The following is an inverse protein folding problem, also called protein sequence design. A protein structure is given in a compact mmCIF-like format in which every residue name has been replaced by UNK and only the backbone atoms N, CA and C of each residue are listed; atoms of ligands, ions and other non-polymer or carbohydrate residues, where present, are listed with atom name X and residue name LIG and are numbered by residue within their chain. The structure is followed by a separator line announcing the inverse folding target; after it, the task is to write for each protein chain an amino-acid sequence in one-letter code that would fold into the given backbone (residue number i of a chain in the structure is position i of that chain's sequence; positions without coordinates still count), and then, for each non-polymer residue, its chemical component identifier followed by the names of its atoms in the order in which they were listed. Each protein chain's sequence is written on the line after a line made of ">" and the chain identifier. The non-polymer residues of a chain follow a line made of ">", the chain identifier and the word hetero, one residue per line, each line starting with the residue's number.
data_IF_523732369291
#
_entry.id   IF_523732369291
#
_cell.length_a   1.000
_cell.length_b   1.000
_cell.length_c   1.000
_cell.angle_alpha   90.00
_cell.angle_beta   90.00
_cell.angle_gamma   90.00
#
_symmetry.space_group_name_H-M   'P 1'
#
loop_
_entity.id
_entity.type
_entity.pdbx_description
1 polymer ?
#
# COMPACT_ATOMS: atom_id res chain seq x y z
N UNK A 1 -3.35 -0.24 6.71
CA UNK A 1 -3.34 1.31 6.61
C UNK A 1 -4.40 1.92 7.60
N UNK A 2 -4.05 2.68 8.40
CA UNK A 2 -4.26 3.13 9.74
C UNK A 2 -4.63 5.04 9.44
N UNK A 3 -6.05 5.31 9.80
CA UNK A 3 -6.12 6.86 9.66
C UNK A 3 -5.83 7.61 11.13
N UNK A 4 -4.61 8.32 10.92
CA UNK A 4 -3.67 8.91 12.63
C UNK A 4 -4.90 9.44 13.54
N UNK A 5 -6.28 10.07 12.53
CA UNK A 5 -7.19 11.32 13.82
C UNK A 5 -7.99 9.87 14.64
N UNK A 6 -8.30 9.06 14.05
CA UNK A 6 -9.28 7.99 15.02
C UNK A 6 -8.74 6.82 15.06
N UNK A 7 -7.72 5.81 14.64
CA UNK A 7 -7.01 4.90 14.04
C UNK A 7 -7.89 4.00 13.45
N UNK A 8 -8.59 4.72 12.84
CA UNK A 8 -9.73 3.72 11.75
C UNK A 8 -9.04 2.94 10.93
N UNK A 9 -9.09 1.26 10.95
CA UNK A 9 -8.61 0.62 9.71
C UNK A 9 -9.42 1.38 8.48
N UNK A 10 -8.95 1.90 7.59
CA UNK A 10 -8.94 2.25 6.02
C UNK A 10 -8.68 1.50 4.77
N UNK A 11 -7.57 0.79 5.24
CA UNK A 11 -6.69 0.03 3.91
C UNK A 11 -6.25 -1.37 4.22
N UNK A 12 -6.25 -2.31 4.10
CA UNK A 12 -5.36 -3.65 4.29
C UNK A 12 -5.02 -3.72 2.83
N UNK A 13 -3.30 -3.61 3.19
CA UNK A 13 -2.31 -4.08 2.20
C UNK A 13 -1.91 -5.54 2.03
N UNK A 14 -2.08 -6.59 1.42
CA UNK A 14 -1.93 -7.65 1.33
C UNK A 14 -0.28 -8.25 1.37
N UNK A 15 0.61 -8.63 2.33
CA UNK A 15 1.37 -9.13 1.70
C UNK A 15 1.41 -9.95 1.04
N UNK A 16 2.27 -10.44 -0.26
CA UNK A 16 2.29 -11.87 0.11
C UNK A 16 2.77 -13.12 0.89
N UNK A 17 2.97 -13.93 0.15
CA UNK A 17 3.74 -14.83 1.54
C UNK A 17 5.10 -14.47 1.92
N UNK A 18 5.53 -13.55 1.33
CA UNK A 18 6.96 -12.57 2.09
C UNK A 18 6.45 -11.61 3.14
N UNK A 19 7.16 -11.65 4.14
CA UNK A 19 7.09 -11.10 5.60
C UNK A 19 7.94 -9.21 5.28
N UNK A 20 6.93 -8.63 5.67
CA UNK A 20 6.81 -7.20 5.75
C UNK A 20 8.27 -6.70 6.77
N UNK A 21 9.72 -6.07 6.40
CA UNK A 21 10.54 -4.84 7.63
C UNK A 21 10.46 -3.93 7.48
N UNK A 22 10.17 -3.49 6.41
CA UNK A 22 10.34 -1.73 6.15
C UNK A 22 9.28 -0.80 5.35
N UNK A 23 8.15 0.03 5.81
CA UNK A 23 7.89 0.65 4.76
C UNK A 23 7.93 1.97 4.58
N UNK A 24 7.54 3.15 3.72
CA UNK A 24 7.97 4.01 3.29
C UNK A 24 6.90 5.06 2.87
N UNK A 25 6.03 6.19 2.62
CA UNK A 25 4.94 6.39 2.48
C UNK A 25 5.72 7.54 1.42
N UNK A 26 4.82 7.70 -0.20
CA UNK A 26 5.46 8.55 -0.83
C UNK A 26 5.16 10.15 -0.35
N UNK A 27 5.85 11.16 -0.26
CA UNK A 27 6.06 12.50 0.29
C UNK A 27 4.45 12.96 -0.74
N UNK A 28 4.12 12.56 -1.15
CA UNK A 28 2.79 13.45 -2.36
C UNK A 28 1.44 12.81 -1.30
N UNK A 29 0.59 13.47 -1.22
CA UNK A 29 -0.52 12.38 -0.23
C UNK A 29 -1.08 11.86 -1.37
N UNK A 30 -1.38 10.33 -1.62
CA UNK A 30 -2.24 9.36 -2.45
C UNK A 30 -1.38 8.87 -3.78
N UNK A 31 -0.06 8.79 -3.70
CA UNK A 31 0.30 8.43 -4.31
C UNK A 31 1.19 7.14 -4.51
N UNK A 32 1.69 6.55 -3.23
CA UNK A 32 1.15 5.40 -2.69
C UNK A 32 2.38 5.03 -1.60
N UNK A 33 3.12 3.56 -1.74
CA UNK A 33 3.91 3.88 -0.52
C UNK A 33 5.22 2.63 -1.07
N UNK A 34 6.08 2.38 -0.43
CA UNK A 34 7.03 1.36 -1.17
C UNK A 34 7.04 0.61 0.46
N UNK A 35 7.57 -0.82 -0.12
CA UNK A 35 8.14 -1.96 1.50
C UNK A 35 8.67 -2.76 0.57
N UNK A 36 9.79 -2.98 1.89
CA UNK A 36 11.23 -3.93 1.75
C UNK A 36 10.84 -4.79 2.46
N UNK A 37 10.91 -6.31 2.09
CA UNK A 37 10.37 -7.69 3.21
C UNK A 37 11.74 -8.33 3.46
N UNK A 38 11.67 -8.98 3.95
CA UNK A 38 12.74 -10.02 4.49
C UNK A 38 13.21 -10.61 3.69
N UNK A 39 13.02 -11.12 2.66
CA UNK A 39 13.12 -12.09 1.89
C UNK A 39 14.33 -11.15 0.61
N UNK A 40 14.35 -10.05 1.07
CA UNK A 40 15.28 -9.26 -0.10
C UNK A 40 14.62 -8.33 -1.08
N UNK A 41 13.07 -8.41 -1.40
CA UNK A 41 12.16 -8.28 -2.00
C UNK A 41 11.79 -6.28 -2.16
N UNK A 42 11.63 -5.44 -2.69
CA UNK A 42 10.85 -4.55 -3.07
C UNK A 42 9.78 -4.54 -3.71
N UNK A 43 8.77 -3.90 -3.38
CA UNK A 43 7.22 -3.80 -3.49
C UNK A 43 6.48 -2.36 -3.01
N UNK A 44 5.96 -1.87 -5.08
CA UNK A 44 5.52 -0.41 -4.84
C UNK A 44 4.34 -0.68 -4.75
N UNK A 45 3.63 -0.29 -4.48
CA UNK A 45 1.94 0.04 -4.29
C UNK A 45 1.80 1.69 -4.56
N UNK A 46 1.04 2.22 -5.57
CA UNK A 46 0.66 2.68 -5.97
C UNK A 46 -0.57 2.88 -6.09
N UNK A 47 -1.48 4.46 -5.67
CA UNK A 47 -2.36 4.46 -5.65
C UNK A 47 -2.95 4.90 -6.91
N UNK A 48 -3.65 4.71 -7.77
CA UNK A 48 -4.07 5.50 -9.09
C UNK A 48 -5.52 6.04 -8.72
N UNK A 49 -5.36 7.85 -9.19
CA UNK A 49 -5.81 8.81 -8.56
C UNK A 49 -7.87 8.61 -9.75
N UNK A 50 -7.45 7.49 -10.71
CA UNK A 50 -8.51 7.47 -11.74
C UNK A 50 -9.59 6.33 -10.84
N UNK A 51 -9.37 5.57 -10.09
CA UNK A 51 -10.28 4.90 -9.32
C UNK A 51 -11.10 5.00 -7.95
N UNK A 52 -11.21 6.03 -7.82
CA UNK A 52 -11.93 6.53 -6.69
C UNK A 52 -13.74 6.76 -6.93
N UNK A 53 -13.87 5.63 -8.15
CA UNK A 53 -16.02 5.52 -7.71
C UNK A 53 -15.60 3.68 -7.80
N UNK A 54 -16.40 3.10 -6.89
CA UNK A 54 -17.05 2.08 -6.98
C UNK A 54 -15.64 1.35 -6.55
N UNK A 55 -15.85 0.40 -5.63
CA UNK A 55 -14.99 -0.98 -4.81
C UNK A 55 -14.83 -1.60 -5.46
N UNK A 56 -13.84 -2.58 -5.22
CA UNK A 56 -13.10 -3.05 -6.31
C UNK A 56 -12.22 -3.45 -7.31
N UNK A 57 -10.97 -3.68 -7.40
CA UNK A 57 -10.06 -3.55 -8.73
C UNK A 57 -8.97 -2.33 -8.60
N UNK A 58 -8.01 -2.82 -8.32
CA UNK A 58 -6.74 -3.44 -8.60
C UNK A 58 -5.34 -3.43 -8.03
N UNK A 59 -4.82 -4.71 -7.96
CA UNK A 59 -3.63 -4.84 -7.37
C UNK A 59 -2.68 -5.41 -8.77
N UNK A 60 -2.34 -4.44 -9.95
CA UNK A 60 -1.33 -4.73 -10.43
C UNK A 60 -0.04 -5.42 -9.92
N UNK A 61 0.52 -6.72 -10.01
CA UNK A 61 1.44 -7.50 -9.96
C UNK A 61 2.45 -7.51 -10.70
N UNK A 62 3.55 -6.88 -11.36
CA UNK A 62 4.78 -7.69 -11.78
C UNK A 62 5.30 -8.51 -11.16
#
# INVERSE_FOLDING_TARGET
>A
VYRVSDLELVRVLPSAEDEVNVACFHPFPGAGLVYGTKEGKLRVFQFDRAHTVNGTGSVYFP
#
